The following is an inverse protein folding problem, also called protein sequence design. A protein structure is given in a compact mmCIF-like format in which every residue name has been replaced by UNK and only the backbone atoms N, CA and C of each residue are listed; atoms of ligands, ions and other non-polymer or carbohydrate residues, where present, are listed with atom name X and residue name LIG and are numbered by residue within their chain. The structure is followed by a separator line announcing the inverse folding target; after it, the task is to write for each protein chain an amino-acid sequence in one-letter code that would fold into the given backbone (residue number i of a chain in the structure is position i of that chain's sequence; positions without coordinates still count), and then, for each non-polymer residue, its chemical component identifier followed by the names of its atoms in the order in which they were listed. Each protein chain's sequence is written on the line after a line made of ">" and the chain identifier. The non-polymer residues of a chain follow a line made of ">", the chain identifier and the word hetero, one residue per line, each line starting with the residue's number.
data_IF_453728304514
#
_entry.id   IF_453728304514
#
_cell.length_a   1.000
_cell.length_b   1.000
_cell.length_c   1.000
_cell.angle_alpha   90.00
_cell.angle_beta   90.00
_cell.angle_gamma   90.00
#
_symmetry.space_group_name_H-M   'P 1'
#
loop_
_entity.id
_entity.type
_entity.pdbx_description
1 polymer ?
#
# COMPACT_ATOMS: atom_id res chain seq x y z
N UNK A 1 4.27 9.98 -5.00
CA UNK A 1 4.79 9.40 -3.32
C UNK A 1 6.32 8.66 -3.04
N UNK A 2 6.84 7.88 -4.52
CA UNK A 2 8.31 7.28 -4.36
C UNK A 2 7.60 6.36 -3.45
N UNK A 3 7.23 5.37 -2.75
CA UNK A 3 6.30 4.32 -2.10
C UNK A 3 7.82 3.33 -2.34
N UNK A 4 8.07 2.73 -3.62
CA UNK A 4 8.41 2.00 -3.89
C UNK A 4 10.54 1.61 -3.15
N UNK A 5 10.71 2.60 -3.74
CA UNK A 5 12.21 2.98 -3.17
C UNK A 5 12.48 3.46 -1.72
N UNK A 6 11.29 4.09 -0.88
CA UNK A 6 11.03 4.05 0.63
C UNK A 6 11.01 2.34 1.00
N UNK A 7 10.53 1.17 0.77
CA UNK A 7 10.22 0.64 1.16
C UNK A 7 11.38 -0.38 0.90
N UNK A 8 12.06 -0.27 -0.64
CA UNK A 8 12.69 -1.09 -0.93
C UNK A 8 14.28 -0.64 0.31
N UNK A 9 14.40 0.86 0.60
CA UNK A 9 15.28 1.14 1.06
C UNK A 9 15.21 0.97 3.13
N UNK A 10 13.93 0.81 3.15
CA UNK A 10 13.33 0.20 3.92
C UNK A 10 14.05 -1.35 4.56
N UNK A 11 13.93 -2.31 3.67
CA UNK A 11 13.64 -3.72 3.79
C UNK A 11 15.79 -4.11 3.73
N UNK A 12 16.12 -3.07 3.38
CA UNK A 12 17.96 -2.97 3.00
C UNK A 12 18.26 -2.73 4.49
N UNK A 13 17.97 -1.66 5.37
CA UNK A 13 18.17 -1.65 6.66
C UNK A 13 17.58 -2.22 7.40
N UNK A 14 16.64 -2.93 7.05
CA UNK A 14 16.30 -4.05 8.50
C UNK A 14 16.38 -5.56 8.37
N UNK A 15 17.30 -6.08 8.89
CA UNK A 15 17.76 -7.52 8.22
C UNK A 15 16.47 -8.53 8.79
N UNK A 16 16.24 -8.97 7.91
CA UNK A 16 15.19 -10.32 8.07
C UNK A 16 13.82 -9.72 7.91
N UNK A 17 13.85 -8.55 7.32
CA UNK A 17 12.54 -7.86 6.52
C UNK A 17 12.14 -8.81 5.32
N UNK A 18 11.06 -9.01 5.04
CA UNK A 18 10.08 -9.67 3.91
C UNK A 18 9.21 -8.53 2.68
N UNK A 19 9.83 -7.86 1.76
CA UNK A 19 9.15 -7.21 1.12
C UNK A 19 8.07 -7.91 0.51
N UNK A 20 6.67 -7.89 0.73
CA UNK A 20 5.34 -8.52 -0.37
C UNK A 20 4.77 -7.23 -0.72
N UNK A 21 4.52 -7.51 -2.00
CA UNK A 21 3.63 -6.67 -2.83
C UNK A 21 2.04 -7.25 -2.51
N UNK A 22 1.21 -7.07 -2.65
CA UNK A 22 -0.12 -7.04 -1.90
C UNK A 22 -0.72 -7.25 -3.17
N UNK A 23 -0.65 -6.62 -4.50
CA UNK A 23 -1.19 -6.19 -5.59
C UNK A 23 -0.68 -7.63 -6.56
N UNK A 24 0.51 -8.26 -6.25
CA UNK A 24 1.92 -9.37 -6.45
C UNK A 24 0.95 -10.60 -6.08
N UNK A 25 0.71 -10.35 -5.10
CA UNK A 25 0.12 -12.07 -4.28
C UNK A 25 -1.17 -11.67 -4.85
N UNK A 26 -2.28 -11.25 -4.81
CA UNK A 26 -3.61 -11.14 -5.90
C UNK A 26 -3.39 -11.49 -6.97
N UNK A 27 -2.77 -11.22 -7.50
CA UNK A 27 -2.34 -11.77 -9.25
C UNK A 27 -2.32 -13.23 -9.58
N UNK A 28 -1.14 -13.69 -8.47
CA UNK A 28 -0.64 -15.06 -8.44
C UNK A 28 -1.84 -15.88 -7.94
N UNK A 29 -2.73 -15.00 -7.23
CA UNK A 29 -3.80 -16.31 -6.49
C UNK A 29 -4.87 -16.29 -7.53
N UNK A 30 -5.05 -14.99 -8.48
CA UNK A 30 -6.34 -14.86 -9.34
C UNK A 30 -5.66 -15.78 -10.66
N UNK A 31 -4.51 -15.50 -11.07
CA UNK A 31 -4.01 -17.07 -12.06
C UNK A 31 -4.21 -18.22 -11.54
N UNK A 32 -3.84 -18.39 -10.53
CA UNK A 32 -4.14 -19.87 -10.30
C UNK A 32 -5.53 -20.16 -9.96
N UNK A 33 -6.52 -19.40 -9.41
CA UNK A 33 -8.15 -19.31 -9.53
C UNK A 33 -8.51 -19.53 -10.88
N UNK A 34 -7.37 -19.19 -12.11
CA UNK A 34 -7.98 -18.77 -13.15
C UNK A 34 -9.24 -17.70 -13.34
N UNK A 35 -9.29 -16.97 -12.76
CA UNK A 35 -10.56 -15.48 -12.84
C UNK A 35 -10.00 -14.89 -13.51
N UNK A 36 -8.32 -14.66 -14.07
CA UNK A 36 -7.63 -13.41 -14.30
C UNK A 36 -6.46 -13.68 -15.28
N UNK A 37 -6.36 -13.32 -16.27
CA UNK A 37 -5.21 -13.53 -17.60
C UNK A 37 -3.99 -13.06 -16.95
N UNK A 38 -4.11 -11.47 -17.06
CA UNK A 38 -3.17 -10.80 -16.54
C UNK A 38 -3.63 -9.47 -15.53
N UNK A 39 -2.92 -8.84 -15.16
CA UNK A 39 -2.76 -7.70 -13.85
C UNK A 39 -4.00 -6.88 -14.03
N UNK A 40 -4.33 -6.13 -15.45
CA UNK A 40 -5.96 -5.37 -15.80
C UNK A 40 -6.93 -5.89 -15.46
N UNK A 41 -7.16 -7.52 -15.66
CA UNK A 41 -8.17 -8.21 -15.41
C UNK A 41 -8.39 -8.18 -14.04
N UNK A 42 -7.83 -7.69 -12.86
CA UNK A 42 -8.06 -7.52 -11.60
C UNK A 42 -9.29 -6.31 -11.57
N UNK A 43 -9.30 -5.49 -11.96
CA UNK A 43 -10.03 -4.47 -12.33
C UNK A 43 -11.11 -4.78 -13.12
N UNK A 44 -11.46 -5.56 -13.56
CA UNK A 44 -12.59 -5.95 -14.42
C UNK A 44 -13.02 -7.21 -13.70
N UNK A 45 -13.21 -7.49 -12.33
CA UNK A 45 -13.89 -8.44 -11.43
C UNK A 45 -14.90 -7.78 -10.93
N UNK A 46 -15.96 -8.95 -10.85
CA UNK A 46 -17.08 -8.06 -9.85
C UNK A 46 -16.47 -7.67 -8.51
N UNK A 47 -17.43 -7.22 -7.39
CA UNK A 47 -16.84 -6.63 -6.26
C UNK A 47 -16.70 -7.70 -5.38
N UNK A 48 -17.36 -8.87 -5.86
CA UNK A 48 -17.29 -10.35 -4.68
C UNK A 48 -16.46 -11.11 -5.00
N UNK A 49 -16.08 -10.74 -6.55
CA UNK A 49 -14.79 -11.32 -6.92
C UNK A 49 -13.36 -10.90 -6.40
N UNK A 50 -13.04 -9.51 -6.36
CA UNK A 50 -12.34 -8.55 -6.15
C UNK A 50 -12.02 -8.49 -4.40
N UNK A 51 -13.26 -8.72 -3.74
CA UNK A 51 -13.17 -9.06 -2.04
C UNK A 51 -12.77 -10.67 -2.23
N UNK A 52 -13.35 -11.62 -2.54
CA UNK A 52 -12.55 -12.70 -1.98
C UNK A 52 -11.28 -12.89 -2.68
N UNK A 53 -10.73 -12.46 -3.80
CA UNK A 53 -9.00 -12.13 -4.33
C UNK A 53 -8.38 -11.62 -3.27
N UNK A 54 -8.99 -10.56 -2.53
CA UNK A 54 -7.93 -9.72 -1.56
C UNK A 54 -8.06 -10.19 0.02
N UNK A 55 -9.48 -11.01 0.07
CA UNK A 55 -9.56 -12.09 1.47
C UNK A 55 -8.61 -13.40 1.24
N UNK A 56 -8.24 -13.76 -0.06
CA UNK A 56 -6.88 -14.84 0.16
C UNK A 56 -6.08 -14.55 -0.25
N UNK A 57 -5.54 -13.29 -0.22
CA UNK A 57 -4.37 -13.04 -0.82
C UNK A 57 -3.94 -12.70 0.93
N UNK A 58 -4.60 -11.78 1.60
CA UNK A 58 -4.48 -11.34 2.79
C UNK A 58 -4.03 -12.85 3.74
N UNK A 59 -4.58 -13.88 3.88
CA UNK A 59 -4.80 -14.90 4.58
C UNK A 59 -3.65 -15.85 3.87
N UNK A 60 -2.72 -15.30 2.71
CA UNK A 60 -1.21 -16.15 2.41
C UNK A 60 -0.40 -15.18 2.79
N UNK A 61 -0.55 -14.10 2.73
CA UNK A 61 0.43 -13.44 3.53
C UNK A 61 0.41 -13.49 5.36
N UNK A 62 -0.78 -13.51 6.11
CA UNK A 62 -0.71 -13.54 7.48
C UNK A 62 -0.62 -15.55 7.84
N UNK A 63 0.23 -15.89 6.62
CA UNK A 63 0.94 -17.24 7.23
C UNK A 63 2.01 -17.41 6.82
N UNK A 64 2.43 -16.36 6.54
CA UNK A 64 4.06 -16.40 6.20
C UNK A 64 4.89 -16.36 7.63
N UNK A 65 5.89 -17.24 7.59
CA UNK A 65 6.75 -17.07 9.02
C UNK A 65 7.90 -16.44 9.29
N UNK A 66 8.53 -15.68 8.22
CA UNK A 66 9.01 -14.12 8.01
C UNK A 66 8.97 -13.32 9.56
N UNK A 67 9.86 -13.24 10.10
CA UNK A 67 9.97 -12.52 11.71
C UNK A 67 9.07 -11.20 11.29
N UNK A 68 9.45 -10.59 10.33
CA UNK A 68 9.03 -9.16 9.90
C UNK A 68 8.45 -9.25 8.35
N UNK A 69 7.42 -9.13 8.39
CA UNK A 69 6.89 -8.74 6.83
C UNK A 69 6.18 -7.69 6.45
N UNK A 70 6.60 -6.58 5.56
CA UNK A 70 6.72 -5.74 5.15
C UNK A 70 5.28 -5.80 3.87
N UNK A 71 4.54 -5.53 4.30
CA UNK A 71 2.96 -5.45 2.97
C UNK A 71 3.35 -3.88 2.03
N UNK A 72 3.53 -3.90 0.92
CA UNK A 72 3.37 -2.95 0.30
C UNK A 72 2.23 -3.14 -0.71
N UNK A 73 1.23 -1.86 -0.28
CA UNK A 73 -0.47 -1.92 -0.32
C UNK A 73 -0.46 -0.64 -0.93
N UNK A 74 -1.88 -0.89 -1.14
CA UNK A 74 -2.67 0.71 -1.69
C UNK A 74 -4.01 1.15 -0.49
N UNK A 75 -4.27 1.98 0.02
CA UNK A 75 -5.28 2.29 0.93
C UNK A 75 -6.11 2.26 0.03
N UNK A 76 -6.33 3.16 -1.31
CA UNK A 76 -7.40 2.84 -2.13
C UNK A 76 -7.29 2.75 -3.37
N UNK A 77 -8.15 2.47 -4.15
CA UNK A 77 -7.74 2.15 -6.02
C UNK A 77 -8.65 3.64 -6.55
N UNK A 78 -8.25 4.58 -7.68
CA UNK A 78 -9.35 5.49 -7.67
C UNK A 78 -9.91 4.41 -9.00
N UNK A 79 -11.00 4.32 -9.31
CA UNK A 79 -11.53 3.96 -11.09
C UNK A 79 -12.55 5.01 -11.30
N UNK A 80 -13.39 4.23 -12.19
CA UNK A 80 -13.95 4.89 -12.94
C UNK A 80 -15.40 5.30 -12.03
N UNK A 81 -16.06 4.35 -11.48
CA UNK A 81 -17.00 4.47 -10.23
C UNK A 81 -16.85 4.83 -9.14
N UNK A 82 -15.28 5.27 -8.95
CA UNK A 82 -15.36 5.99 -7.22
C UNK A 82 -14.04 5.68 -6.95
N UNK A 83 -13.85 5.28 -5.24
CA UNK A 83 -12.82 5.04 -5.00
C UNK A 83 -13.11 3.57 -4.31
N UNK A 84 -11.90 2.32 -4.89
CA UNK A 84 -12.07 1.24 -4.14
C UNK A 84 -11.30 1.05 -3.40
N UNK A 85 -11.53 0.40 -1.72
CA UNK A 85 -10.89 0.00 -0.73
C UNK A 85 -9.81 -1.10 -1.16
N UNK A 86 -8.16 -0.58 -1.06
CA UNK A 86 -7.30 -1.35 -0.93
C UNK A 86 -6.64 -2.17 0.28
N UNK A 87 -7.92 -2.25 1.17
CA UNK A 87 -7.42 -2.84 2.58
C UNK A 87 -9.05 -2.55 3.11
N UNK A 88 -10.09 -3.44 2.67
CA UNK A 88 -11.35 -3.36 3.52
C UNK A 88 -11.10 -3.91 4.51
N UNK A 89 -12.39 -3.87 5.36
CA UNK A 89 -12.27 -4.55 6.83
C UNK A 89 -11.78 -6.13 6.89
N UNK A 90 -12.29 -7.10 6.65
CA UNK A 90 -11.54 -8.39 6.29
C UNK A 90 -10.51 -8.43 6.05
N UNK A 91 -9.82 -7.89 5.13
CA UNK A 91 -8.69 -7.41 4.91
C UNK A 91 -7.41 -7.04 5.69
N UNK A 92 -7.77 -6.59 6.44
CA UNK A 92 -6.45 -5.62 7.27
C UNK A 92 -7.15 -6.70 8.72
N UNK A 93 -8.12 -6.55 8.72
CA UNK A 93 -8.49 -7.88 9.82
C UNK A 93 -7.32 -9.35 9.75
N UNK A 94 -7.32 -9.61 8.88
CA UNK A 94 -6.59 -11.07 8.36
C UNK A 94 -4.89 -10.56 8.14
N UNK A 95 -4.61 -9.58 7.86
CA UNK A 95 -3.16 -9.36 7.88
C UNK A 95 -2.42 -8.92 9.45
N UNK A 96 -3.60 -8.26 10.57
CA UNK A 96 -2.86 -8.13 11.28
C UNK A 96 -1.98 -7.23 11.72
N UNK A 97 -2.07 -5.95 10.98
CA UNK A 97 -0.85 -5.01 11.12
C UNK A 97 -0.23 -4.66 12.63
N UNK A 98 1.02 -4.82 12.70
CA UNK A 98 1.52 -4.53 13.86
C UNK A 98 1.67 -2.81 13.92
N UNK A 99 2.30 -2.38 12.28
CA UNK A 99 2.20 -0.64 12.39
C UNK A 99 1.51 -0.94 11.08
N UNK A 100 1.47 0.67 10.95
CA UNK A 100 0.32 1.15 9.71
C UNK A 100 1.21 2.75 9.42
N UNK A 101 1.71 2.20 8.04
CA UNK A 101 2.49 3.52 7.47
C UNK A 101 2.43 3.97 6.23
N UNK A 102 1.86 5.58 6.51
CA UNK A 102 1.29 5.91 5.22
C UNK A 102 2.78 7.17 4.85
N UNK A 103 3.44 6.74 3.58
CA UNK A 103 4.48 7.36 2.73
C UNK A 103 3.17 8.51 1.95
N UNK A 104 3.50 9.63 2.40
CA UNK A 104 3.00 10.96 1.72
C UNK A 104 4.21 11.79 0.69
N UNK A 105 3.38 12.55 0.11
CA UNK A 105 4.41 13.75 -0.59
C UNK A 105 3.25 15.16 -0.92
N UNK A 106 3.72 16.09 -1.03
CA UNK A 106 3.10 17.69 -1.11
C UNK A 106 2.27 16.84 -2.64
N UNK A 107 0.86 17.42 -2.46
CA UNK A 107 0.15 17.19 -3.98
C UNK A 107 1.01 18.19 -5.20
N UNK A 108 1.56 19.42 -5.22
CA UNK A 108 2.84 19.40 -6.21
C UNK A 108 3.59 18.37 -6.73
N UNK A 109 4.30 17.67 -5.52
CA UNK A 109 5.40 16.94 -6.07
C UNK A 109 5.31 15.54 -6.43
N UNK A 110 3.79 14.93 -5.81
CA UNK A 110 3.08 14.30 -6.41
C UNK A 110 2.47 14.59 -7.88
N UNK A 111 2.12 15.35 -8.41
CA UNK A 111 1.98 16.01 -9.91
C UNK A 111 3.38 16.23 -10.53
N UNK A 112 4.41 16.70 -9.95
CA UNK A 112 5.31 16.45 -10.94
C UNK A 112 6.28 15.59 -11.22
N UNK A 113 6.09 13.94 -10.12
CA UNK A 113 6.73 12.66 -10.69
C UNK A 113 5.76 12.22 -11.06
N UNK A 114 4.23 12.56 -11.17
CA UNK A 114 3.26 11.79 -12.07
C UNK A 114 3.94 11.94 -13.65
N UNK A 115 3.68 13.19 -13.45
CA UNK A 115 4.32 14.13 -15.60
C UNK A 115 5.76 13.40 -15.76
N UNK A 116 6.43 12.84 -15.01
CA UNK A 116 8.16 12.64 -15.24
C UNK A 116 8.07 10.77 -15.29
N UNK A 117 7.25 10.45 -14.84
CA UNK A 117 6.46 9.00 -14.94
C UNK A 117 5.91 8.46 -16.58
N UNK A 118 6.63 8.56 -17.26
CA UNK A 118 6.00 8.23 -18.88
C UNK A 118 5.81 6.81 -19.00
N UNK A 119 6.09 5.99 -18.09
CA UNK A 119 5.57 4.51 -18.28
C UNK A 119 4.53 4.24 -17.45
N UNK A 120 3.20 4.88 -17.51
CA UNK A 120 2.17 4.57 -17.00
C UNK A 120 1.30 5.99 -17.35
N UNK A 121 0.34 5.48 -17.88
CA UNK A 121 -0.80 6.61 -18.90
C UNK A 121 -2.17 6.63 -17.69
N UNK A 122 -1.53 8.29 -16.93
CA UNK A 122 -2.71 8.40 -16.02
C UNK A 122 -3.35 9.53 -16.58
N UNK A 123 -4.86 9.39 -15.91
CA UNK A 123 -5.95 10.49 -16.08
C UNK A 123 -5.04 11.41 -15.82
N UNK A 124 -5.46 12.75 -16.59
CA UNK A 124 -5.26 13.82 -16.13
C UNK A 124 -5.43 14.16 -14.57
N UNK A 125 -4.78 14.51 -13.31
CA UNK A 125 -5.53 14.77 -12.52
C UNK A 125 -5.06 16.12 -11.98
N UNK A 126 -6.28 16.98 -11.31
CA UNK A 126 -6.32 18.44 -11.02
C UNK A 126 -5.72 18.16 -9.75
N UNK A 127 -4.90 19.88 -9.46
CA UNK A 127 -4.21 19.45 -7.58
C UNK A 127 -5.46 19.44 -7.00
N UNK A 128 -6.38 19.99 -7.06
CA UNK A 128 -7.78 19.46 -6.09
C UNK A 128 -8.05 17.90 -5.97
N UNK A 129 -7.66 17.13 -6.71
CA UNK A 129 -7.98 15.62 -6.49
C UNK A 129 -6.64 15.20 -6.16
N UNK A 130 -5.51 15.42 -6.31
CA UNK A 130 -4.61 15.07 -5.70
C UNK A 130 -4.81 15.47 -3.72
N UNK A 131 -5.35 16.87 -3.72
CA UNK A 131 -5.49 16.79 -2.17
C UNK A 131 -6.26 16.02 -1.79
N UNK A 132 -7.74 15.84 -2.64
CA UNK A 132 -8.79 14.58 -2.34
C UNK A 132 -8.25 13.41 -1.86
N UNK A 133 -7.28 12.72 -2.72
CA UNK A 133 -6.59 11.43 -2.64
C UNK A 133 -5.81 11.31 -1.58
N UNK A 134 -4.89 12.58 -0.84
CA UNK A 134 -4.41 12.65 0.23
C UNK A 134 -5.17 12.41 1.17
N UNK A 135 -6.30 13.35 1.22
CA UNK A 135 -7.23 13.30 2.56
C UNK A 135 -8.02 12.20 2.98
N UNK A 136 -8.32 11.41 1.39
CA UNK A 136 -8.83 10.28 1.80
C UNK A 136 -8.36 9.07 2.10
N UNK A 137 -6.55 9.15 1.84
CA UNK A 137 -5.48 8.33 2.18
C UNK A 137 -5.66 8.58 4.25
N UNK A 138 -5.33 9.75 4.61
CA UNK A 138 -5.43 9.85 5.66
C UNK A 138 -6.02 9.20 6.67
N UNK A 139 -7.64 9.25 5.88
CA UNK A 139 -8.77 9.12 6.58
C UNK A 139 -9.20 7.62 6.79
N UNK A 140 -8.39 7.12 5.51
CA UNK A 140 -8.34 5.19 5.52
C UNK A 140 -7.44 4.45 6.30
N UNK A 141 -6.06 5.42 6.51
CA UNK A 141 -5.45 5.21 7.98
C UNK A 141 -5.45 4.92 9.50
N UNK A 142 -6.15 6.29 9.61
CA UNK A 142 -6.56 6.60 10.34
C UNK A 142 -7.90 5.23 10.89
N UNK A 143 -8.58 5.20 10.29
CA UNK A 143 -10.06 4.32 10.04
C UNK A 143 -8.88 2.72 10.59
N UNK A 144 -8.37 2.02 9.07
CA UNK A 144 -7.54 1.07 9.87
C UNK A 144 -6.71 0.71 11.06
N UNK A 145 -5.93 1.92 11.44
CA UNK A 145 -5.27 1.67 12.51
C UNK A 145 -7.06 1.85 13.91
N UNK A 146 -7.94 2.07 14.10
CA UNK A 146 -8.96 2.27 14.73
C UNK A 146 -9.48 1.00 14.61
N UNK A 147 -9.75 0.12 13.72
CA UNK A 147 -10.03 -1.19 13.42
C UNK A 147 -8.84 -2.63 13.90
N UNK A 148 -7.73 -2.02 13.68
CA UNK A 148 -6.91 -3.21 14.36
C UNK A 148 -6.12 -2.38 15.88
N UNK A 149 -5.92 -1.69 16.29
CA UNK A 149 -5.31 -1.28 17.39
C UNK A 149 -3.58 -1.07 16.77
N UNK A 150 -3.45 -1.05 15.33
CA UNK A 150 -2.34 -0.60 15.26
C UNK A 150 -1.52 0.61 15.44
N UNK A 151 -0.53 1.15 15.68
CA UNK A 151 -0.15 2.39 15.48
C UNK A 151 0.26 2.80 14.17
N UNK A 152 -0.21 4.08 13.84
CA UNK A 152 0.21 4.54 12.50
C UNK A 152 0.79 5.67 12.46
N UNK A 153 1.86 5.75 11.55
CA UNK A 153 2.89 6.66 11.30
C UNK A 153 2.77 7.39 10.01
N UNK A 154 2.72 8.76 9.65
CA UNK A 154 2.51 8.97 8.55
C UNK A 154 4.07 10.16 8.39
N UNK A 155 4.62 9.71 7.11
CA UNK A 155 6.03 9.98 6.45
C UNK A 155 5.77 11.16 5.52
N UNK A 156 6.66 11.65 5.41
CA UNK A 156 6.94 12.69 3.90
C UNK A 156 8.13 12.71 3.33
N UNK A 157 7.90 11.97 2.60
CA UNK A 157 9.14 12.05 1.12
C UNK A 157 9.08 12.37 0.09
N UNK A 158 9.18 13.97 0.92
CA UNK A 158 10.15 14.67 -0.13
C UNK A 158 11.21 14.52 -1.28
N UNK A 159 11.26 15.28 -2.29
CA UNK A 159 12.36 14.60 -3.22
C UNK A 159 13.56 14.76 -2.43
N UNK A 160 14.17 13.34 -2.72
CA UNK A 160 15.92 13.10 -2.16
C UNK A 160 15.36 12.08 -0.78
N UNK A 161 14.62 12.31 -0.30
CA UNK A 161 14.39 12.17 1.03
C UNK A 161 14.07 10.70 1.53
N UNK A 162 14.11 9.69 0.37
CA UNK A 162 13.43 8.25 0.41
C UNK A 162 14.31 7.42 1.25
N UNK A 163 15.88 7.63 1.39
CA UNK A 163 16.88 7.26 2.07
C UNK A 163 16.73 7.38 4.04
N UNK A 164 16.68 8.43 3.86
CA UNK A 164 16.24 9.06 5.76
C UNK A 164 14.61 8.56 6.24
N UNK A 165 13.90 8.86 5.19
CA UNK A 165 12.14 7.65 5.70
C UNK A 165 12.38 6.66 5.41
N UNK A 166 13.28 5.88 5.43
CA UNK A 166 13.31 4.28 5.26
C UNK A 166 14.03 4.38 6.51
N UNK A 167 15.20 5.18 6.88
CA UNK A 167 15.73 5.12 8.26
C UNK A 167 14.79 5.18 9.12
N UNK A 168 13.40 6.29 9.06
CA UNK A 168 12.83 6.66 10.26
C UNK A 168 11.90 5.95 10.81
N UNK A 169 10.90 5.50 9.32
CA UNK A 169 10.54 3.60 9.25
C UNK A 169 11.18 2.52 10.26
N UNK A 170 12.49 2.58 9.58
CA UNK A 170 13.27 1.21 10.13
C UNK A 170 13.69 1.53 11.81
N UNK A 171 14.03 2.65 12.24
CA UNK A 171 14.05 3.14 13.79
C UNK A 171 13.06 3.17 14.72
N UNK A 172 11.67 3.58 14.01
CA UNK A 172 10.16 3.36 14.89
C UNK A 172 9.85 1.79 15.00
N UNK A 173 10.02 1.23 14.06
CA UNK A 173 10.27 -0.28 14.38
C UNK A 173 10.75 -1.61 15.10
N UNK A 174 12.14 -0.63 15.05
CA UNK A 174 13.33 -1.18 16.23
C UNK A 174 12.88 -0.92 17.81
N UNK A 175 12.31 0.34 17.58
CA UNK A 175 11.84 0.65 18.99
C UNK A 175 10.47 0.18 19.61
N UNK A 176 9.84 -0.41 18.47
CA UNK A 176 8.85 -1.33 19.08
C UNK A 176 8.75 -2.83 19.66
N UNK A 177 10.45 -3.13 19.43
CA UNK A 177 10.88 -4.35 19.36
C UNK A 177 11.21 -4.68 21.14
N UNK A 178 11.66 -3.27 21.69
CA UNK A 178 12.21 -3.23 22.61
C UNK A 178 10.95 -3.48 24.16
#
# INVERSE_FOLDING_TARGET
>A
MGKTTVVEGLVSKYRGAKLVNFGTVMLKTGLSLKWIKNRDDIRKLTVDRQRSLQKVAASKISKMKDQTVVVDTHLFIRTKEGFWPGLPFDVVRALRPTHLVLVQATPEEVAKRRTADIKRYRDSVTMDDLEEELGLARSFLAVSSTLTGAPMLMVNNSEGRAADVASEIASMLRGAVA
#
